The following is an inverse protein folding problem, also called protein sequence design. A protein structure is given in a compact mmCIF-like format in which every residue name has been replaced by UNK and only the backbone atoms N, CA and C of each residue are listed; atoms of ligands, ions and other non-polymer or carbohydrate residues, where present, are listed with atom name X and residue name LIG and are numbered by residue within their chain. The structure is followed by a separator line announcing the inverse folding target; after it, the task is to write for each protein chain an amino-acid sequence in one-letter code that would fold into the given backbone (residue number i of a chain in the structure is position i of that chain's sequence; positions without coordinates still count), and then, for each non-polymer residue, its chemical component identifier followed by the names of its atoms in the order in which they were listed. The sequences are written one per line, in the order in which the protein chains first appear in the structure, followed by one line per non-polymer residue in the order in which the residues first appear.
data_IF_474136818022
#
_entry.id   IF_474136818022
#
_cell.length_a   1.000
_cell.length_b   1.000
_cell.length_c   1.000
_cell.angle_alpha   90.00
_cell.angle_beta   90.00
_cell.angle_gamma   90.00
#
_symmetry.space_group_name_H-M   'P 1'
#
loop_
_entity.id
_entity.type
_entity.pdbx_description
1 polymer ?
#
# COMPACT_ATOMS: atom_id res chain seq x y z
N UNK A 1 5.36 15.59 -13.51
CA UNK A 1 3.95 14.26 -13.56
C UNK A 1 3.94 14.03 -12.05
N UNK A 2 2.56 14.02 -12.03
CA UNK A 2 2.22 13.29 -10.37
C UNK A 2 2.47 11.76 -10.67
N UNK A 3 2.75 11.48 -9.44
CA UNK A 3 2.84 9.70 -9.93
C UNK A 3 1.76 9.29 -8.76
N UNK A 4 0.89 8.32 -9.51
CA UNK A 4 -0.43 8.02 -8.98
C UNK A 4 0.22 6.73 -8.03
N UNK A 5 -0.60 7.23 -6.14
CA UNK A 5 -0.23 6.27 -5.96
C UNK A 5 -2.01 6.08 -5.17
N UNK A 6 -1.62 4.37 -4.86
CA UNK A 6 -2.92 3.82 -4.36
C UNK A 6 -3.12 3.43 -2.69
N UNK A 7 -4.12 4.17 -1.96
CA UNK A 7 -4.12 3.75 -0.57
C UNK A 7 -5.04 2.61 -0.29
N UNK A 8 -4.98 1.42 0.13
CA UNK A 8 -5.76 0.65 0.63
C UNK A 8 -6.11 0.66 2.24
N UNK A 9 -6.78 0.44 3.20
CA UNK A 9 -7.13 0.46 4.51
C UNK A 9 -8.76 0.73 4.30
N UNK A 10 -9.67 -0.60 4.99
CA UNK A 10 -10.51 -0.97 5.22
C UNK A 10 -11.46 0.28 6.19
N UNK A 11 -10.35 0.80 7.28
CA UNK A 11 -10.56 2.20 8.05
C UNK A 11 -10.54 3.32 7.10
N UNK A 12 -12.12 4.40 6.46
CA UNK A 12 -11.86 5.20 6.13
C UNK A 12 -11.40 6.39 6.19
N UNK A 13 -10.87 6.19 7.84
CA UNK A 13 -10.40 7.61 8.59
C UNK A 13 -8.93 7.87 7.83
N UNK A 14 -8.17 6.62 8.40
CA UNK A 14 -7.26 5.94 7.81
C UNK A 14 -6.97 6.66 6.21
N UNK A 15 -7.40 5.64 5.42
CA UNK A 15 -7.38 6.18 4.03
C UNK A 15 -7.53 7.07 3.42
N UNK A 16 -8.85 7.64 3.70
CA UNK A 16 -8.98 9.56 3.22
C UNK A 16 -7.58 9.68 4.14
N UNK A 17 -7.35 9.98 5.17
CA UNK A 17 -6.17 10.87 5.60
C UNK A 17 -4.59 10.98 5.16
N UNK A 18 -4.59 9.75 4.50
CA UNK A 18 -3.40 9.38 3.78
C UNK A 18 -3.66 10.18 2.70
N UNK A 19 -4.63 9.34 1.45
CA UNK A 19 -4.77 10.30 0.64
C UNK A 19 -4.35 11.76 0.80
N UNK A 20 -5.24 12.57 1.55
CA UNK A 20 -5.23 14.18 1.63
C UNK A 20 -3.83 14.11 1.77
N UNK A 21 -2.79 13.61 2.76
CA UNK A 21 -1.53 13.86 3.03
C UNK A 21 -0.97 13.92 1.30
N UNK A 22 -0.96 12.82 0.91
CA UNK A 22 0.02 12.43 -0.43
C UNK A 22 -0.62 13.02 -1.48
N UNK A 23 -1.75 13.70 -1.34
CA UNK A 23 -2.16 15.07 -2.77
C UNK A 23 -1.62 16.27 -2.16
N UNK A 24 -1.82 16.82 -0.54
CA UNK A 24 -0.76 18.00 -0.40
C UNK A 24 0.61 17.86 -0.85
N UNK A 25 1.20 16.78 -1.50
CA UNK A 25 3.14 16.65 -1.64
C UNK A 25 2.61 16.54 -2.99
N UNK A 26 1.97 16.72 -3.68
CA UNK A 26 1.88 16.94 -5.05
C UNK A 26 1.50 15.21 -5.55
N UNK A 27 0.85 13.64 -4.91
CA UNK A 27 0.84 12.61 -5.54
C UNK A 27 -0.86 12.88 -6.13
N UNK A 28 -0.91 12.09 -6.69
CA UNK A 28 -2.06 11.90 -7.64
C UNK A 28 -2.73 10.40 -6.76
N UNK A 29 -3.22 10.71 -5.71
CA UNK A 29 -3.50 9.72 -4.59
C UNK A 29 -5.03 9.17 -4.40
N UNK A 30 -5.32 8.28 -4.49
CA UNK A 30 -6.64 7.27 -4.60
C UNK A 30 -7.21 6.43 -3.41
N UNK A 31 -7.93 6.36 -2.27
CA UNK A 31 -7.96 5.89 -1.21
C UNK A 31 -9.20 4.75 -2.21
N UNK A 32 -8.76 3.81 -1.37
CA UNK A 32 -10.09 2.69 -1.43
C UNK A 32 -9.82 1.77 -0.33
N UNK A 33 -11.15 1.61 0.03
CA UNK A 33 -11.33 0.90 1.49
C UNK A 33 -11.79 -0.66 1.27
N UNK A 34 -11.92 -1.18 0.15
CA UNK A 34 -11.95 -2.37 -0.38
C UNK A 34 -10.84 -2.64 -1.07
N UNK A 35 -9.99 -3.92 -0.72
CA UNK A 35 -8.65 -4.33 -1.67
C UNK A 35 -9.75 -4.77 -3.29
N UNK A 36 -10.31 -5.12 -3.23
CA UNK A 36 -10.96 -6.01 -4.73
C UNK A 36 -11.57 -4.37 -5.85
N UNK A 37 -11.44 -3.25 -4.64
CA UNK A 37 -11.73 -2.09 -5.53
C UNK A 37 -10.96 -1.59 -6.20
N UNK A 38 -9.60 -1.59 -5.56
CA UNK A 38 -8.61 -1.12 -6.19
C UNK A 38 -7.68 -1.75 -6.85
N UNK A 39 -7.98 -3.86 -7.08
CA UNK A 39 -7.56 -4.25 -7.76
C UNK A 39 -8.31 -3.80 -9.04
N UNK A 40 -9.86 -3.98 -9.25
CA UNK A 40 -10.70 -3.35 -10.18
C UNK A 40 -10.17 -2.53 -10.96
N UNK A 41 -9.73 -1.13 -10.08
CA UNK A 41 -9.66 0.21 -10.55
C UNK A 41 -8.09 0.03 -11.19
N UNK A 42 -6.91 -0.78 -10.56
CA UNK A 42 -5.73 -0.80 -11.76
C UNK A 42 -5.70 -1.39 -12.87
N UNK A 43 -6.92 -2.18 -13.18
CA UNK A 43 -6.68 -3.26 -14.24
C UNK A 43 -7.15 -1.98 -15.23
N UNK A 44 -7.75 -1.08 -15.11
CA UNK A 44 -7.96 0.47 -15.97
C UNK A 44 -6.73 1.16 -16.31
N UNK A 45 -6.31 1.57 -14.80
CA UNK A 45 -5.30 2.45 -14.69
C UNK A 45 -4.13 1.97 -13.52
N UNK A 46 -3.29 1.36 -13.58
CA UNK A 46 -2.09 0.55 -11.86
C UNK A 46 -1.63 2.01 -11.60
N UNK A 47 -1.57 1.95 -10.21
CA UNK A 47 -0.30 2.85 -10.00
C UNK A 47 0.94 2.48 -10.22
N UNK A 48 1.51 3.60 -9.66
CA UNK A 48 3.18 3.68 -9.50
C UNK A 48 3.26 3.13 -8.21
N UNK A 49 2.59 3.09 -7.55
CA UNK A 49 2.85 2.69 -6.22
C UNK A 49 1.61 2.26 -5.22
N UNK A 50 1.56 1.24 -4.71
CA UNK A 50 0.31 0.60 -3.59
C UNK A 50 0.49 0.51 -2.26
N UNK A 51 -0.15 1.39 -1.18
CA UNK A 51 0.50 1.16 0.03
C UNK A 51 -0.88 0.92 0.52
N UNK A 52 -0.47 -0.68 1.26
CA UNK A 52 -1.74 -0.94 1.75
C UNK A 52 -1.71 -1.29 3.40
N UNK A 53 -2.63 -1.62 4.10
CA UNK A 53 -2.79 -2.32 5.32
C UNK A 53 -2.66 -3.45 5.22
N UNK A 54 -2.08 -4.40 5.93
CA UNK A 54 -2.19 -5.88 6.30
C UNK A 54 -3.66 -6.56 6.61
N UNK A 55 -3.98 -5.51 7.52
CA UNK A 55 -5.18 -6.77 8.23
C UNK A 55 -6.25 -6.23 7.31
N UNK A 56 -6.97 -7.06 6.75
CA UNK A 56 -8.53 -6.23 5.82
C UNK A 56 -9.57 -7.68 5.74
N UNK A 57 -11.08 -7.28 5.80
CA UNK A 57 -11.60 -8.46 6.09
C UNK A 57 -11.47 -9.18 4.53
N UNK A 58 -11.73 -8.67 3.35
CA UNK A 58 -11.60 -9.24 1.96
C UNK A 58 -10.33 -10.09 1.65
N UNK A 59 -9.32 -9.23 2.16
CA UNK A 59 -7.88 -10.07 1.81
C UNK A 59 -7.08 -9.22 2.11
N UNK A 60 -5.79 -9.95 2.72
CA UNK A 60 -4.88 -9.47 3.24
C UNK A 60 -3.95 -8.44 2.38
N UNK A 61 -3.56 -7.27 2.93
CA UNK A 61 -2.57 -6.75 2.19
C UNK A 61 -1.51 -7.06 1.39
N UNK A 62 -0.69 -8.34 2.39
CA UNK A 62 -0.01 -9.15 1.57
C UNK A 62 -0.35 -9.62 0.47
N UNK A 63 -1.63 -10.09 0.60
CA UNK A 63 -1.85 -10.68 -0.96
C UNK A 63 -2.36 -9.96 -1.94
N UNK A 64 -2.71 -8.94 -1.31
CA UNK A 64 -2.82 -7.57 -2.17
C UNK A 64 -1.73 -7.56 -3.19
N UNK A 65 -1.08 -7.09 -2.39
CA UNK A 65 0.19 -6.68 -2.57
C UNK A 65 1.18 -7.62 -3.58
N UNK A 66 1.33 -8.93 -3.20
CA UNK A 66 1.79 -10.26 -4.34
C UNK A 66 1.37 -9.80 -5.79
N UNK A 67 -0.75 -9.33 -5.81
CA UNK A 67 -1.24 -9.35 -6.95
C UNK A 67 -1.09 -8.57 -7.70
N UNK A 68 -0.52 -7.26 -6.89
CA UNK A 68 -0.54 -6.03 -7.72
C UNK A 68 1.35 -6.02 -8.08
N UNK A 69 2.05 -7.15 -7.82
CA UNK A 69 3.43 -7.55 -8.09
C UNK A 69 3.83 -8.34 -9.17
N UNK A 70 2.55 -9.01 -9.04
CA UNK A 70 2.50 -10.39 -10.62
C UNK A 70 1.94 -9.65 -11.79
N UNK A 71 0.78 -8.72 -11.23
CA UNK A 71 0.11 -8.15 -12.27
C UNK A 71 0.64 -6.59 -12.72
N UNK A 72 1.02 -6.00 -12.03
CA UNK A 72 1.78 -4.76 -12.65
C UNK A 72 3.09 -4.62 -11.81
N UNK A 73 4.35 -5.05 -12.65
CA UNK A 73 5.89 -5.31 -12.27
C UNK A 73 6.42 -4.09 -11.72
N UNK A 74 5.67 -2.62 -12.36
CA UNK A 74 6.39 -1.64 -11.95
C UNK A 74 5.66 -0.94 -11.14
N UNK A 75 4.35 -1.75 -10.40
CA UNK A 75 4.33 -1.03 -9.00
C UNK A 75 4.80 -1.34 -7.60
N UNK A 76 5.21 -0.49 -7.03
CA UNK A 76 6.32 -0.76 -5.73
C UNK A 76 5.18 -0.84 -4.93
N UNK A 77 5.16 -1.93 -3.63
CA UNK A 77 4.40 -1.96 -3.06
C UNK A 77 4.93 -1.57 -1.52
N UNK A 78 4.03 -1.02 -0.76
CA UNK A 78 4.38 -0.56 0.43
C UNK A 78 3.19 -1.21 1.94
N UNK A 79 3.45 -1.65 2.47
CA UNK A 79 2.65 -2.08 3.82
C UNK A 79 2.91 -1.25 5.00
N UNK A 80 1.35 -1.44 5.69
CA UNK A 80 1.43 -0.68 7.24
C UNK A 80 0.37 -1.52 7.52
N UNK A 81 0.76 -1.48 9.40
CA UNK A 81 -0.04 -2.30 10.13
C UNK A 81 0.31 -1.66 11.71
N UNK A 82 -0.75 -1.99 12.34
CA UNK A 82 -0.89 -1.37 13.72
C UNK A 82 -0.85 -3.40 14.72
N UNK A 83 -0.83 -4.09 13.52
CA UNK A 83 -0.86 -5.54 14.47
C UNK A 83 0.58 -5.93 14.50
N UNK A 84 0.70 -6.74 15.93
CA UNK A 84 1.57 -7.37 16.33
C UNK A 84 1.72 -8.85 15.89
N UNK A 85 1.00 -9.51 15.19
CA UNK A 85 0.62 -10.50 14.40
C UNK A 85 1.61 -10.66 13.04
N UNK A 86 1.38 -8.95 12.25
CA UNK A 86 1.99 -9.03 10.72
C UNK A 86 3.37 -10.04 10.73
N UNK A 87 4.78 -10.49 11.62
CA UNK A 87 5.77 -10.98 11.17
C UNK A 87 5.32 -12.07 10.56
N UNK A 88 4.44 -12.84 11.41
CA UNK A 88 4.09 -13.98 10.69
C UNK A 88 3.58 -14.23 9.17
N UNK A 89 2.47 -13.63 9.21
CA UNK A 89 2.25 -13.15 7.53
C UNK A 89 3.20 -12.67 6.59
N UNK A 90 4.56 -12.05 7.18
CA UNK A 90 5.55 -11.16 6.28
C UNK A 90 6.66 -12.57 5.81
N UNK A 91 7.05 -13.77 6.73
CA UNK A 91 7.91 -14.30 6.75
C UNK A 91 7.19 -15.32 5.98
N UNK A 92 5.65 -15.63 5.89
CA UNK A 92 5.40 -16.54 5.30
C UNK A 92 5.13 -16.19 3.22
N UNK A 93 5.32 -15.07 3.37
CA UNK A 93 5.57 -13.90 1.78
C UNK A 93 7.13 -14.31 1.18
N UNK A 94 7.80 -13.99 2.29
CA UNK A 94 9.22 -14.15 2.17
C UNK A 94 9.66 -15.86 1.53
N UNK A 95 9.03 -16.85 2.25
CA UNK A 95 9.59 -18.08 1.57
C UNK A 95 8.49 -18.23 -0.05
N UNK A 96 7.99 -17.21 0.07
CA UNK A 96 6.85 -17.47 -1.28
C UNK A 96 7.73 -16.84 -2.19
N UNK A 97 8.95 -15.84 -1.52
CA UNK A 97 9.62 -15.06 -3.12
C UNK A 97 9.22 -13.64 -2.65
N UNK A 98 8.53 -12.98 -1.67
CA UNK A 98 8.00 -12.00 -1.97
C UNK A 98 8.60 -10.99 -0.42
N UNK A 99 9.58 -10.22 -0.91
CA UNK A 99 10.16 -9.45 0.48
C UNK A 99 8.94 -7.63 0.32
N UNK A 100 8.57 -7.13 1.48
CA UNK A 100 7.81 -6.12 1.44
C UNK A 100 8.59 -5.16 2.59
N UNK A 101 8.25 -3.90 2.40
CA UNK A 101 8.79 -2.96 3.72
C UNK A 101 7.58 -2.85 4.00
N UNK A 102 7.59 -3.13 5.69
CA UNK A 102 6.48 -2.64 6.29
C UNK A 102 6.85 -1.49 7.28
N UNK A 103 5.59 -0.65 7.32
CA UNK A 103 5.71 0.57 8.29
C UNK A 103 4.76 0.34 9.08
N UNK A 104 4.96 0.86 10.64
CA UNK A 104 4.26 0.67 11.68
C UNK A 104 3.41 2.11 11.90
N UNK A 105 1.65 1.50 12.07
CA UNK A 105 1.12 2.90 12.77
C UNK A 105 0.80 3.11 14.35
N UNK A 106 0.63 4.18 14.87
CA UNK A 106 0.28 5.54 13.20
C UNK A 106 1.31 5.74 13.18
N UNK A 107 1.24 6.18 11.41
CA UNK A 107 2.03 6.86 10.43
C UNK A 107 2.16 7.96 10.59
N UNK A 108 3.13 8.52 10.95
CA UNK A 108 3.57 10.00 10.73
C UNK A 108 4.06 10.57 9.43
N UNK A 109 3.90 11.54 8.50
CA UNK A 109 4.00 12.16 7.71
C UNK A 109 5.33 11.94 7.17
N UNK A 110 6.60 12.36 8.01
CA UNK A 110 7.75 12.21 7.58
C UNK A 110 8.18 10.61 7.12
N UNK A 111 7.65 9.57 7.64
CA UNK A 111 7.92 8.72 8.06
C UNK A 111 7.68 8.02 6.75
N UNK A 112 6.16 8.53 6.94
CA UNK A 112 5.54 7.96 5.05
C UNK A 112 6.45 8.23 4.19
N UNK A 113 6.43 9.60 4.12
CA UNK A 113 7.19 10.07 3.14
C UNK A 113 8.58 9.39 2.44
N UNK A 114 9.53 9.21 4.16
CA UNK A 114 10.37 8.69 4.14
C UNK A 114 10.37 7.09 3.40
N UNK A 115 9.60 6.30 3.83
CA UNK A 115 9.26 4.90 3.48
C UNK A 115 9.42 4.99 1.89
N UNK A 116 8.15 5.71 1.32
CA UNK A 116 8.18 6.29 -0.18
C UNK A 116 9.26 6.17 -0.72
N UNK A 117 9.99 7.11 -0.48
CA UNK A 117 11.48 6.83 -1.18
C UNK A 117 12.19 5.88 -0.65
N UNK A 118 12.10 5.06 0.20
CA UNK A 118 12.85 4.06 0.36
C UNK A 118 12.14 2.91 -0.47
N UNK A 119 11.21 2.74 -1.47
CA UNK A 119 10.66 1.67 -1.73
C UNK A 119 10.72 2.20 -3.46
N UNK A 120 10.91 3.03 -3.67
CA UNK A 120 10.60 3.86 -5.17
C UNK A 120 12.22 4.34 -6.03
N UNK A 121 11.58 4.68 -7.09
CA UNK A 121 12.62 5.35 -7.37
C UNK A 121 12.37 7.06 -7.81
N UNK A 122 11.25 7.14 -7.43
CA UNK A 122 10.83 8.77 -7.96
C UNK A 122 10.58 9.61 -6.89
#
# INVERSE_FOLDING_TARGET
MSRKVYIVDDEQIIAFTLEAILKNVGFDAKAFTNPLDALDAANSNAPDLLITDVVMPEMSGIDLGIHFRERFPKCNVLLFSGQATTSSLLEAARERGHDFTLLAKPIHPKDLLAAIRGVTAF
#
